data_IF_413009747544
#
_entry.id   IF_413009747544
#
_cell.length_a   1.000
_cell.length_b   1.000
_cell.length_c   1.000
_cell.angle_alpha   90.00
_cell.angle_beta   90.00
_cell.angle_gamma   90.00
#
_symmetry.space_group_name_H-M   'P 1'
#
loop_
_entity.id
_entity.type
_entity.pdbx_description
1 polymer ?
#
# COMPACT_ATOMS: atom_id res chain seq x y z
N UNK A 1 10.58 12.25 -4.74
CA UNK A 1 9.30 11.89 -4.31
C UNK A 1 10.09 10.43 -3.05
N UNK A 2 9.74 10.55 -2.13
CA UNK A 2 10.41 9.42 -0.83
C UNK A 2 9.89 8.23 -1.50
N UNK A 3 10.73 7.33 -1.14
CA UNK A 3 10.39 5.78 -1.84
C UNK A 3 9.92 5.70 -3.15
N UNK A 4 10.15 6.13 -4.00
CA UNK A 4 10.04 6.09 -5.47
C UNK A 4 9.41 4.99 -6.24
N UNK A 5 10.89 4.00 -5.44
CA UNK A 5 10.39 2.47 -6.37
C UNK A 5 9.07 1.58 -5.70
N UNK A 6 8.82 1.58 -4.43
CA UNK A 6 7.71 0.90 -3.64
C UNK A 6 6.96 1.33 -4.01
N UNK A 7 6.78 2.86 -4.72
CA UNK A 7 5.35 3.53 -4.67
C UNK A 7 4.97 2.77 -6.27
N UNK A 8 5.44 3.13 -7.03
CA UNK A 8 5.76 2.51 -8.37
C UNK A 8 5.54 0.82 -8.19
N UNK A 9 5.95 0.21 -7.30
CA UNK A 9 5.49 -1.31 -7.16
C UNK A 9 4.05 -1.33 -6.87
N UNK A 10 3.62 -0.51 -5.76
CA UNK A 10 2.62 -0.73 -5.16
C UNK A 10 1.50 -0.38 -6.29
N UNK A 11 1.63 0.32 -7.25
CA UNK A 11 0.74 0.24 -8.28
C UNK A 11 1.17 -0.25 -9.25
N UNK A 12 1.92 -0.98 -9.74
CA UNK A 12 2.03 -2.01 -10.72
C UNK A 12 1.10 -3.08 -10.07
N UNK A 13 1.07 -3.70 -8.62
CA UNK A 13 0.83 -4.72 -8.23
C UNK A 13 -0.23 -4.05 -7.88
N UNK A 14 -0.87 -3.13 -7.60
CA UNK A 14 -2.40 -2.68 -7.30
C UNK A 14 -3.55 -3.40 -8.41
N UNK A 15 -2.73 -2.62 -9.71
CA UNK A 15 -2.96 -2.95 -10.91
C UNK A 15 -3.21 -4.29 -11.53
N UNK A 16 -1.92 -4.79 -10.76
CA UNK A 16 -2.03 -6.39 -11.14
C UNK A 16 -2.99 -6.82 -10.64
N UNK A 17 -3.68 -6.93 -9.30
CA UNK A 17 -4.52 -7.51 -8.52
C UNK A 17 -6.05 -7.22 -8.97
N UNK A 18 -5.97 -6.05 -9.40
CA UNK A 18 -7.46 -5.98 -10.03
C UNK A 18 -7.86 -6.70 -11.50
N UNK A 19 -7.01 -6.87 -12.08
CA UNK A 19 -6.46 -7.53 -13.41
C UNK A 19 -6.80 -9.33 -12.92
N UNK A 20 -6.12 -9.46 -11.88
CA UNK A 20 -6.61 -10.59 -11.80
C UNK A 20 -7.65 -11.10 -10.96
N UNK A 21 -8.64 -10.35 -11.02
CA UNK A 21 -9.70 -10.50 -10.13
C UNK A 21 -10.06 -10.91 -8.64
N UNK A 22 -8.78 -10.52 -7.77
CA UNK A 22 -8.52 -10.35 -6.47
C UNK A 22 -9.42 -9.69 -5.69
N UNK A 23 -10.22 -8.49 -6.26
CA UNK A 23 -10.88 -7.60 -5.95
C UNK A 23 -11.69 -7.41 -6.52
N UNK A 24 -12.51 -5.95 -6.52
CA UNK A 24 -13.38 -5.35 -7.10
C UNK A 24 -13.33 -4.03 -6.71
N UNK A 25 -13.52 -2.77 -7.74
CA UNK A 25 -13.49 -1.17 -7.72
C UNK A 25 -12.20 -1.13 -7.00
N UNK A 26 -12.31 -0.43 -5.61
CA UNK A 26 -11.32 0.68 -4.78
C UNK A 26 -10.75 -0.77 -3.58
N UNK A 27 -11.20 -1.78 -3.93
CA UNK A 27 -11.57 -2.96 -2.67
C UNK A 27 -9.93 -3.48 -2.37
N UNK A 28 -10.06 -3.66 -1.68
CA UNK A 28 -8.34 -4.56 -1.40
C UNK A 28 -7.06 -3.55 -1.18
N UNK A 29 -5.79 -3.65 -0.83
CA UNK A 29 -4.66 -2.72 -0.76
C UNK A 29 -3.62 -2.93 -0.76
N UNK A 30 -2.36 -2.84 -0.87
CA UNK A 30 -0.88 -3.26 -1.19
C UNK A 30 -0.20 -1.75 -0.14
N UNK A 31 1.05 -2.91 0.69
CA UNK A 31 1.97 -1.64 1.46
C UNK A 31 2.86 -2.45 1.00
N UNK A 32 4.27 -1.58 0.85
CA UNK A 32 5.61 -2.08 1.12
C UNK A 32 6.62 -1.21 1.87
N UNK A 33 7.58 -2.40 2.97
CA UNK A 33 8.24 -1.43 3.81
C UNK A 33 9.52 -1.24 3.40
N UNK A 34 9.87 0.35 3.51
CA UNK A 34 11.26 -0.13 3.68
C UNK A 34 11.85 0.13 4.94
N UNK A 35 12.51 -1.45 5.15
CA UNK A 35 13.17 -1.54 6.52
C UNK A 35 14.82 -0.20 6.76
N UNK A 36 15.32 -0.54 6.04
CA UNK A 36 16.25 0.87 6.14
C UNK A 36 15.69 2.46 6.35
N UNK A 37 15.02 2.94 5.80
CA UNK A 37 13.93 4.08 6.45
C UNK A 37 13.20 4.21 7.38
N UNK A 38 13.09 2.80 7.89
CA UNK A 38 11.84 2.60 8.96
C UNK A 38 10.59 3.65 8.17
N UNK A 39 10.35 3.48 6.80
CA UNK A 39 9.07 4.24 6.43
C UNK A 39 8.59 2.96 5.20
N UNK A 40 6.94 2.97 5.45
CA UNK A 40 6.03 2.41 4.12
C UNK A 40 5.26 2.89 3.54
N UNK A 41 5.11 2.95 2.21
CA UNK A 41 4.50 3.12 1.12
C UNK A 41 3.16 2.14 0.97
N UNK A 42 1.85 3.15 1.52
CA UNK A 42 0.99 2.13 1.26
C UNK A 42 -0.47 2.81 0.11
N UNK A 43 -0.95 2.10 -0.33
CA UNK A 43 -1.90 2.48 -1.67
C UNK A 43 -2.57 3.48 -0.87
N UNK A 44 -3.58 4.38 -1.87
CA UNK A 44 -4.14 5.16 -1.39
C UNK A 44 -5.42 5.00 -1.08
N UNK A 45 -6.35 5.84 -0.23
CA UNK A 45 -7.92 4.89 -0.32
C UNK A 45 -8.79 5.83 -1.49
N UNK A 46 -9.62 4.69 -1.99
CA UNK A 46 -10.74 5.27 -2.57
C UNK A 46 -10.52 5.78 -4.19
N UNK A 47 -9.51 5.59 -4.59
CA UNK A 47 -8.92 5.63 -5.85
C UNK A 47 -8.98 4.38 -7.42
N UNK A 48 -9.24 4.68 -8.55
CA UNK A 48 -9.20 3.46 -9.04
C UNK A 48 -7.46 2.96 -9.39
N UNK A 49 -7.35 1.90 -9.42
CA UNK A 49 -6.22 1.29 -9.57
C UNK A 49 -5.36 1.37 -11.08
N UNK A 50 -6.24 1.80 -11.86
CA UNK A 50 -5.45 2.04 -13.36
C UNK A 50 -5.75 3.60 -13.41
N UNK A 51 -6.17 4.53 -12.65
CA UNK A 51 -5.80 5.78 -12.33
C UNK A 51 -4.75 6.46 -11.36
N UNK A 52 -4.48 5.63 -10.24
CA UNK A 52 -3.48 5.74 -9.42
C UNK A 52 -2.16 5.77 -9.90
N UNK A 53 -1.58 6.60 -9.80
CA UNK A 53 -0.20 7.35 -10.38
C UNK A 53 1.14 7.35 -8.68
N UNK A 54 2.42 7.15 -8.88
CA UNK A 54 3.19 6.99 -7.82
C UNK A 54 3.08 8.16 -6.77
N UNK A 55 2.33 8.82 -7.30
CA UNK A 55 2.59 9.99 -6.38
C UNK A 55 1.09 10.21 -5.73
N UNK A 56 0.36 9.66 -5.88
CA UNK A 56 -0.97 9.06 -5.24
C UNK A 56 -0.83 8.36 -4.11
N UNK A 57 0.37 7.56 -4.22
CA UNK A 57 0.61 7.15 -3.13
C UNK A 57 1.33 7.39 -1.50
N UNK A 58 1.12 6.79 -0.57
CA UNK A 58 0.98 7.49 0.69
C UNK A 58 2.23 6.63 1.31
N UNK A 59 3.22 7.81 1.83
CA UNK A 59 4.54 7.21 2.58
C UNK A 59 4.25 7.64 4.02
N UNK A 60 4.31 6.62 4.89
CA UNK A 60 4.20 6.47 6.53
C UNK A 60 4.74 6.10 6.98
N UNK A 61 5.24 6.78 8.38
CA UNK A 61 6.03 6.09 9.25
C UNK A 61 5.65 5.04 10.05
N UNK A 62 6.32 4.23 10.95
CA UNK A 62 5.74 3.15 11.68
C UNK A 62 5.32 3.25 13.26
N UNK A 63 5.03 4.62 13.20
CA UNK A 63 4.22 5.73 13.98
C UNK A 63 2.99 5.71 13.87
N UNK A 64 2.29 5.91 12.44
CA UNK A 64 1.45 5.85 11.73
C UNK A 64 1.23 7.28 11.31
N UNK A 65 2.58 8.07 11.63
CA UNK A 65 2.22 9.63 10.33
C UNK A 65 2.58 9.62 9.29
N UNK A 66 1.85 10.46 8.29
CA UNK A 66 2.39 10.96 7.10
C UNK A 66 3.36 11.59 7.14
N UNK A 67 4.45 10.95 6.38
CA UNK A 67 5.67 11.88 5.67
C UNK A 67 5.95 12.45 4.83
N UNK A 68 5.06 11.76 3.80
CA UNK A 68 4.87 11.89 1.77
C UNK A 68 3.68 11.60 1.21
N UNK A 69 3.15 12.39 0.84
CA UNK A 69 2.17 12.35 -0.25
C UNK A 69 0.45 12.84 0.22
N UNK A 70 -0.08 13.18 -0.50
CA UNK A 70 -1.07 13.80 -1.00
C UNK A 70 -2.61 13.79 -0.24
N UNK A 71 -2.74 12.16 -0.32
CA UNK A 71 -3.69 11.47 -0.70
C UNK A 71 -4.02 10.89 0.69
N UNK A 72 -5.22 10.64 1.18
CA UNK A 72 -5.68 9.79 2.38
C UNK A 72 -5.11 8.03 2.09
N UNK A 73 -4.28 7.83 3.00
CA UNK A 73 -3.69 6.33 3.00
C UNK A 73 -5.21 5.47 2.95
N UNK A 74 -4.98 3.83 2.54
CA UNK A 74 -5.98 3.17 2.61
C UNK A 74 -6.10 3.01 4.54
N UNK A 75 -7.98 2.94 4.40
CA UNK A 75 -8.45 3.07 5.74
C UNK A 75 -8.25 1.37 6.49
N UNK A 76 -7.32 0.71 5.91
CA UNK A 76 -6.56 -0.61 6.61
C UNK A 76 -5.61 -0.86 6.51
N UNK A 77 -4.76 0.69 6.43
CA UNK A 77 -2.97 1.08 6.92
C UNK A 77 -2.35 0.38 7.71
N UNK A 78 -3.34 0.30 9.27
CA UNK A 78 -3.16 -0.30 10.38
C UNK A 78 -3.01 -1.80 10.46
N UNK A 79 -3.68 -2.23 9.65
CA UNK A 79 -3.92 -3.75 9.55
C UNK A 79 -1.97 -4.30 8.64
N UNK A 80 -1.52 -3.44 7.86
CA UNK A 80 -0.52 -3.57 7.62
C UNK A 80 1.10 -3.30 8.40
N UNK A 81 1.02 -1.76 9.36
CA UNK A 81 1.88 -1.86 10.07
C UNK A 81 2.23 -2.08 11.32
N UNK A 82 0.97 -2.93 11.72
CA UNK A 82 1.10 -4.03 12.67
C UNK A 82 1.95 -5.02 12.47
N UNK A 83 2.18 -5.44 11.11
CA UNK A 83 3.17 -6.36 10.82
C UNK A 83 4.43 -5.96 10.77
N UNK A 84 5.12 -4.97 10.40
CA UNK A 84 5.86 -4.09 9.84
C UNK A 84 6.40 -3.66 11.55
N UNK A 85 5.94 -3.41 12.52
CA UNK A 85 6.03 -3.21 13.93
C UNK A 85 6.55 -4.47 14.34
N UNK A 86 5.88 -5.41 14.71
CA UNK A 86 5.74 -6.61 15.21
C UNK A 86 6.67 -7.71 14.66
N UNK A 87 7.44 -7.53 13.34
CA UNK A 87 8.09 -8.89 12.48
C UNK A 87 9.09 -8.29 11.80
N UNK A 88 9.95 -9.03 11.75
CA UNK A 88 11.41 -8.76 10.60
C UNK A 88 11.51 -9.34 9.38
N UNK A 89 10.25 -10.25 9.11
CA UNK A 89 10.33 -10.94 8.36
C UNK A 89 9.60 -10.81 7.52
N UNK A 90 8.65 -9.39 7.24
CA UNK A 90 7.50 -9.25 6.46
C UNK A 90 8.16 -7.83 5.53
N UNK A 91 8.45 -7.30 4.50
CA UNK A 91 8.77 -5.98 4.04
C UNK A 91 7.44 -5.59 3.18
N UNK A 92 6.31 -6.73 3.00
CA UNK A 92 5.24 -6.70 1.69
C UNK A 92 3.82 -7.12 2.84
N UNK A 93 2.57 -6.48 2.17
CA UNK A 93 1.28 -6.70 2.19
C UNK A 93 0.47 -6.91 1.33
N UNK A 94 -0.43 -7.89 1.04
CA UNK A 94 -1.35 -7.62 -0.27
C UNK A 94 -2.82 -7.75 0.61
N UNK A 95 -3.52 -7.32 0.71
CA UNK A 95 -4.90 -7.67 1.07
C UNK A 95 -5.80 -7.19 0.04
N UNK A 96 -6.52 -8.70 -0.27
CA UNK A 96 -7.30 -8.90 -1.44
C UNK A 96 -8.84 -9.46 -0.85
N UNK A 97 -10.28 -8.77 -2.09
CA UNK A 97 -10.98 -8.88 -1.67
C UNK A 97 -11.60 -10.14 -2.57
N UNK A 98 -11.11 -11.25 -2.49
CA UNK A 98 -11.20 -12.76 -3.28
C UNK A 98 -12.49 -13.53 -3.16
N UNK A 99 -12.90 -13.87 -4.46
CA UNK A 99 -14.36 -14.57 -4.28
C UNK A 99 -14.39 -15.80 -3.27
N UNK A 100 -13.55 -16.99 -3.55
CA UNK A 100 -13.50 -17.80 -2.61
C UNK A 100 -12.13 -18.00 -1.26
N UNK A 101 -12.21 -16.56 -1.13
CA UNK A 101 -10.58 -16.87 0.41
C UNK A 101 -11.76 -16.56 1.88
#
# INVERSE_FOLDING_TARGET
MLLQKEREDVVKYCRKMITAGLTKGTGGNISILSRERGLMAVSPSGIDYFETAADDVVVMDLNGEIIDGKRKPSSEYELHRIFYVRRDDIAAGVHTHSVYS
#
